data_IF_068971830683
#
_entry.id   IF_068971830683
#
_cell.length_a   1.000
_cell.length_b   1.000
_cell.length_c   1.000
_cell.angle_alpha   90.00
_cell.angle_beta   90.00
_cell.angle_gamma   90.00
#
_symmetry.space_group_name_H-M   'P 1'
#
loop_
_entity.id
_entity.type
_entity.pdbx_description
1 polymer ?
#
# COMPACT_ATOMS: atom_id res chain seq x y z
N UNK A 1 18.07 -11.04 1.33
CA UNK A 1 17.96 -9.76 2.11
C UNK A 1 17.62 -9.59 3.56
N UNK A 2 18.15 -9.20 4.61
CA UNK A 2 18.62 -9.36 5.80
C UNK A 2 16.97 -8.40 6.49
N UNK A 3 15.65 -9.20 6.72
CA UNK A 3 14.84 -8.58 6.85
C UNK A 3 14.62 -7.78 8.10
N UNK A 4 15.94 -8.15 9.10
CA UNK A 4 16.02 -7.52 10.02
C UNK A 4 16.58 -5.54 10.22
N UNK A 5 17.12 -5.69 8.79
CA UNK A 5 17.92 -4.71 8.83
C UNK A 5 16.94 -3.42 8.09
N UNK A 6 15.75 -3.68 7.30
CA UNK A 6 14.79 -2.81 6.70
C UNK A 6 14.14 -2.83 8.21
N UNK A 7 13.52 -3.34 9.07
CA UNK A 7 12.70 -3.32 10.11
C UNK A 7 13.05 -2.55 10.94
N UNK A 8 14.63 -2.58 11.19
CA UNK A 8 15.29 -2.10 12.13
C UNK A 8 16.17 -0.45 12.24
N UNK A 9 16.13 -0.38 11.34
CA UNK A 9 16.87 0.83 10.46
C UNK A 9 15.60 2.34 9.41
N UNK A 10 14.92 1.38 8.47
CA UNK A 10 14.07 2.67 7.98
C UNK A 10 12.91 2.64 8.20
N UNK A 11 12.27 1.49 8.69
CA UNK A 11 10.86 1.67 9.21
C UNK A 11 10.49 3.10 10.41
N UNK A 12 11.81 2.83 11.72
CA UNK A 12 11.88 4.00 12.04
C UNK A 12 11.87 5.29 11.48
N UNK A 13 12.42 5.69 10.30
CA UNK A 13 12.62 6.92 9.53
C UNK A 13 10.99 7.24 9.13
N UNK A 14 10.54 6.21 8.35
CA UNK A 14 9.39 6.73 7.58
C UNK A 14 7.99 6.68 8.54
N UNK A 15 8.13 5.95 9.89
CA UNK A 15 7.11 6.14 10.88
C UNK A 15 7.29 7.64 12.28
N UNK A 16 8.31 7.80 11.87
CA UNK A 16 9.04 8.60 13.10
C UNK A 16 9.09 10.33 12.64
N UNK A 17 9.44 10.50 10.95
CA UNK A 17 9.98 11.36 10.31
C UNK A 17 9.37 11.89 9.56
N UNK A 18 8.00 10.54 8.63
CA UNK A 18 7.34 11.47 7.43
C UNK A 18 8.18 10.84 6.24
N UNK A 19 9.60 10.55 6.41
CA UNK A 19 10.34 10.16 5.18
C UNK A 19 10.22 9.29 4.07
N UNK A 20 9.88 9.39 3.06
CA UNK A 20 9.61 8.51 1.99
C UNK A 20 10.81 7.89 1.50
N UNK A 21 10.71 6.66 1.65
CA UNK A 21 12.67 5.83 1.40
C UNK A 21 11.82 4.90 0.47
N UNK A 22 13.07 4.26 -0.31
CA UNK A 22 13.01 3.50 -1.34
C UNK A 22 14.17 2.64 -0.73
N UNK A 23 14.37 1.10 -1.04
CA UNK A 23 15.50 0.51 -0.44
C UNK A 23 15.66 -0.51 -2.17
N UNK A 24 17.03 -1.19 -2.00
CA UNK A 24 17.52 -1.94 -3.17
C UNK A 24 18.69 -2.80 -2.26
N UNK A 25 18.95 -3.82 -2.64
CA UNK A 25 19.92 -4.71 -2.58
C UNK A 25 21.22 -4.57 -3.17
N UNK A 26 22.22 -3.64 -2.58
CA UNK A 26 23.05 -3.34 -3.29
C UNK A 26 23.97 -3.81 -4.36
N UNK A 27 23.84 -5.28 -4.21
CA UNK A 27 24.63 -5.83 -5.38
C UNK A 27 23.86 -5.63 -6.46
N UNK A 28 22.24 -5.37 -6.67
CA UNK A 28 21.19 -4.96 -7.60
C UNK A 28 21.81 -3.66 -8.02
N UNK A 29 21.91 -2.62 -7.26
CA UNK A 29 22.26 -1.29 -7.96
C UNK A 29 23.94 -1.15 -7.72
N UNK A 30 24.41 -1.91 -7.13
CA UNK A 30 26.66 -1.50 -7.76
C UNK A 30 26.95 -2.01 -8.68
N UNK A 31 26.33 -3.67 -9.27
CA UNK A 31 26.38 -3.84 -10.56
C UNK A 31 26.51 -2.76 -11.54
N UNK A 32 25.61 -1.62 -11.92
CA UNK A 32 25.29 -0.82 -12.31
C UNK A 32 26.04 0.47 -12.52
N UNK A 33 26.22 0.81 -11.44
CA UNK A 33 27.19 2.34 -11.48
C UNK A 33 28.40 2.40 -11.47
N UNK A 34 29.25 1.27 -11.36
CA UNK A 34 30.74 1.49 -11.36
C UNK A 34 31.55 0.29 -12.48
N UNK A 35 30.70 -0.12 -13.33
CA UNK A 35 31.17 -1.63 -13.86
C UNK A 35 31.20 -1.29 -15.04
N UNK A 36 32.13 -0.78 -16.48
CA UNK A 36 31.27 -0.80 -17.70
C UNK A 36 30.67 -2.14 -17.79
N UNK A 37 29.51 -2.20 -18.52
CA UNK A 37 28.98 -3.29 -18.91
C UNK A 37 29.81 -4.14 -20.07
N UNK A 38 30.18 -5.36 -19.96
CA UNK A 38 30.51 -5.93 -20.92
C UNK A 38 30.33 -5.96 -21.99
N UNK A 39 30.24 -5.96 -23.52
CA UNK A 39 29.72 -5.87 -24.39
C UNK A 39 28.30 -6.41 -24.25
N UNK A 40 28.10 -7.74 -23.82
CA UNK A 40 27.61 -9.17 -23.78
C UNK A 40 27.25 -9.26 -22.68
N UNK A 41 26.65 -8.44 -22.01
CA UNK A 41 25.63 -8.70 -20.83
C UNK A 41 24.70 -8.24 -20.86
N UNK A 42 23.52 -9.23 -20.26
CA UNK A 42 22.38 -9.21 -20.74
C UNK A 42 21.61 -7.64 -20.38
N UNK A 43 21.89 -6.37 -21.35
CA UNK A 43 21.15 -5.04 -20.78
C UNK A 43 19.61 -5.17 -20.57
N UNK A 44 18.72 -5.99 -20.37
CA UNK A 44 17.82 -6.39 -20.56
C UNK A 44 16.97 -5.88 -18.69
N UNK A 45 18.30 -6.87 -18.21
CA UNK A 45 17.77 -7.14 -16.71
C UNK A 45 18.00 -5.80 -15.82
N UNK A 46 18.71 -5.21 -15.99
CA UNK A 46 18.94 -3.87 -15.37
C UNK A 46 17.75 -2.57 -15.75
N UNK A 47 17.07 -2.68 -16.71
CA UNK A 47 16.38 -1.88 -17.32
C UNK A 47 15.06 -1.95 -16.59
N UNK A 48 14.46 -3.25 -16.47
CA UNK A 48 13.52 -3.83 -15.49
C UNK A 48 13.33 -3.26 -14.04
N UNK A 49 14.90 -3.54 -13.52
CA UNK A 49 14.73 -3.52 -12.14
C UNK A 49 14.69 -2.01 -11.99
N UNK A 50 14.96 -0.85 -12.81
CA UNK A 50 14.89 0.63 -12.28
C UNK A 50 14.06 0.83 -12.69
N UNK A 51 13.19 0.41 -13.73
CA UNK A 51 11.69 0.39 -13.99
C UNK A 51 10.63 0.15 -12.99
N UNK A 52 11.33 -1.18 -12.00
CA UNK A 52 10.12 -1.32 -10.66
C UNK A 52 10.40 -0.36 -9.98
N UNK A 53 11.68 0.48 -9.38
CA UNK A 53 12.00 1.00 -8.56
C UNK A 53 11.49 3.02 -8.78
N UNK A 54 11.59 3.11 -10.28
CA UNK A 54 10.61 3.96 -10.82
C UNK A 54 9.22 4.02 -10.62
N UNK A 55 9.02 3.03 -11.18
CA UNK A 55 7.37 2.84 -10.68
C UNK A 55 6.96 3.15 -8.83
N UNK A 56 7.66 2.00 -8.34
CA UNK A 56 7.53 2.28 -6.77
C UNK A 56 7.31 3.50 -6.01
N UNK A 57 8.59 4.36 -6.52
CA UNK A 57 9.17 6.01 -6.29
C UNK A 57 7.73 6.64 -6.38
N UNK A 58 7.46 6.39 -7.76
CA UNK A 58 6.01 6.88 -7.95
C UNK A 58 4.97 7.39 -7.93
N UNK A 59 4.51 5.88 -7.24
CA UNK A 59 3.38 5.98 -6.47
C UNK A 59 3.80 5.84 -4.96
N UNK A 60 4.80 6.11 -4.60
CA UNK A 60 5.01 6.90 -3.31
C UNK A 60 4.95 8.43 -3.25
N UNK A 61 5.60 9.27 -4.35
CA UNK A 61 5.56 10.66 -4.46
C UNK A 61 3.94 10.72 -5.02
N UNK A 62 2.98 10.27 -5.01
CA UNK A 62 1.64 10.57 -5.08
C UNK A 62 1.28 10.35 -7.02
N UNK A 63 2.53 9.94 -7.89
CA UNK A 63 2.40 9.98 -9.36
C UNK A 63 1.09 8.82 -10.12
N UNK A 64 0.91 8.92 -11.13
CA UNK A 64 0.03 8.17 -11.74
C UNK A 64 0.59 7.00 -12.36
N UNK A 65 1.15 5.73 -12.39
CA UNK A 65 1.96 4.81 -13.91
C UNK A 65 0.94 4.58 -14.38
N UNK A 66 -0.29 4.00 -14.17
CA UNK A 66 -1.22 3.17 -15.34
C UNK A 66 -2.45 3.94 -14.87
N UNK A 67 -3.22 4.00 -15.86
CA UNK A 67 -5.16 4.59 -16.05
C UNK A 67 -5.48 3.41 -16.08
N UNK A 68 -7.16 3.05 -15.78
CA UNK A 68 -7.89 2.23 -16.50
C UNK A 68 -8.79 3.17 -17.37
N UNK A 69 -9.32 2.88 -18.79
CA UNK A 69 -9.67 3.58 -19.32
C UNK A 69 -11.80 3.69 -18.49
N UNK A 70 -11.75 4.69 -18.54
CA UNK A 70 -12.74 4.93 -17.60
C UNK A 70 -14.53 4.47 -18.24
N UNK A 71 -14.39 4.10 -19.40
CA UNK A 71 -15.61 3.42 -20.08
C UNK A 71 -15.64 2.46 -20.27
N UNK A 72 -14.26 1.29 -19.73
CA UNK A 72 -14.68 0.07 -19.40
C UNK A 72 -14.88 -0.48 -18.14
N UNK A 73 -14.83 0.77 -17.16
CA UNK A 73 -15.34 0.59 -15.62
C UNK A 73 -16.69 0.24 -14.99
N UNK A 74 -17.40 0.98 -16.05
CA UNK A 74 -19.09 0.89 -15.64
C UNK A 74 -19.28 1.39 -14.78
N UNK A 75 -19.17 1.45 -13.31
CA UNK A 75 -20.03 2.23 -11.89
C UNK A 75 -18.76 2.50 -11.36
N UNK A 76 -17.60 3.09 -11.79
CA UNK A 76 -16.75 3.53 -11.19
C UNK A 76 -16.71 4.84 -11.83
N UNK A 77 -16.82 5.22 -12.69
CA UNK A 77 -16.92 6.60 -13.55
C UNK A 77 -17.23 7.98 -12.98
N UNK A 78 -16.59 8.90 -12.85
CA UNK A 78 -17.51 10.39 -12.19
C UNK A 78 -17.01 10.22 -10.96
N UNK A 79 -16.20 9.82 -10.90
CA UNK A 79 -16.07 9.67 -9.16
C UNK A 79 -17.31 9.19 -8.11
N UNK A 80 -17.80 8.66 -8.09
CA UNK A 80 -19.00 8.11 -7.88
C UNK A 80 -18.50 6.93 -6.47
N UNK A 81 -17.57 5.97 -6.67
CA UNK A 81 -17.70 5.22 -6.03
C UNK A 81 -15.76 4.93 -5.68
N UNK A 82 -16.08 4.93 -4.23
CA UNK A 82 -14.95 4.40 -3.19
C UNK A 82 -14.60 3.09 -3.65
N UNK A 83 -13.48 2.97 -3.61
CA UNK A 83 -13.12 1.22 -3.71
C UNK A 83 -12.00 1.40 -2.76
N UNK A 84 -12.83 0.36 -1.80
CA UNK A 84 -11.89 0.03 -0.18
C UNK A 84 -11.26 -1.06 0.10
N UNK A 85 -10.35 -2.00 0.41
CA UNK A 85 -10.03 -3.09 0.88
C UNK A 85 -9.77 -2.96 2.16
N UNK A 86 -10.14 -4.44 3.14
CA UNK A 86 -9.67 -4.56 4.63
C UNK A 86 -9.27 -5.28 4.76
N UNK A 87 -7.94 -5.59 5.71
CA UNK A 87 -7.40 -6.94 6.21
C UNK A 87 -7.12 -6.86 7.33
N UNK A 88 -7.17 -8.26 8.09
CA UNK A 88 -6.90 -8.27 9.39
C UNK A 88 -5.57 -9.69 9.24
N UNK A 89 -4.45 -8.94 10.00
CA UNK A 89 -3.71 -9.87 10.65
C UNK A 89 -3.32 -10.57 11.70
N UNK A 90 -3.65 -11.69 11.63
CA UNK A 90 -3.14 -12.32 12.84
C UNK A 90 -1.17 -12.81 12.89
N UNK A 91 -1.17 -12.60 14.42
CA UNK A 91 -0.33 -13.27 14.84
C UNK A 91 0.20 -14.46 14.16
N UNK A 92 1.71 -14.95 13.63
CA UNK A 92 2.09 -16.22 13.29
C UNK A 92 1.73 -17.59 14.41
N UNK A 93 2.01 -18.30 13.71
CA UNK A 93 1.53 -19.51 14.87
C UNK A 93 2.74 -19.60 15.68
N UNK A 94 2.56 -19.89 17.00
CA UNK A 94 3.53 -19.71 17.82
C UNK A 94 3.96 -18.63 18.37
N UNK A 95 3.40 -17.26 18.13
CA UNK A 95 3.83 -16.16 18.76
C UNK A 95 3.04 -16.41 20.66
N UNK A 96 3.23 -14.87 20.89
CA UNK A 96 2.82 -14.57 22.51
C UNK A 96 1.19 -14.83 22.56
N UNK A 97 0.59 -15.35 23.35
CA UNK A 97 -0.65 -15.48 24.18
C UNK A 97 -1.31 -14.22 24.01
N UNK A 98 -0.19 -13.14 24.47
CA UNK A 98 -0.46 -11.80 24.32
C UNK A 98 -0.27 -10.80 22.51
N UNK A 99 -0.38 -11.68 21.91
CA UNK A 99 -0.02 -11.25 20.21
C UNK A 99 -1.02 -10.56 19.91
N UNK A 100 -1.36 -9.07 20.01
CA UNK A 100 -2.72 -8.63 19.11
C UNK A 100 -2.83 -8.75 17.77
N UNK A 101 -3.70 -8.81 17.28
CA UNK A 101 -4.15 -8.68 15.54
C UNK A 101 -3.86 -7.34 15.12
N UNK A 102 -3.58 -7.27 13.89
CA UNK A 102 -3.76 -5.73 13.47
C UNK A 102 -4.46 -5.50 12.54
N UNK A 103 -5.21 -4.61 12.07
CA UNK A 103 -6.31 -3.95 10.93
C UNK A 103 -5.84 -3.30 9.87
N UNK A 104 -5.66 -3.30 8.91
CA UNK A 104 -5.66 -2.54 7.79
C UNK A 104 -6.79 -2.18 7.17
N UNK A 105 -6.65 -0.83 6.29
CA UNK A 105 -7.30 -0.45 5.45
C UNK A 105 -6.97 0.33 4.04
N UNK A 106 -7.00 -0.21 3.31
CA UNK A 106 -6.27 0.91 2.04
C UNK A 106 -7.99 1.61 1.27
N UNK A 107 -7.83 2.61 0.73
CA UNK A 107 -9.39 2.93 -0.56
C UNK A 107 -8.26 4.09 -1.29
N UNK A 108 -9.25 3.80 -2.14
CA UNK A 108 -8.45 4.53 -3.58
C UNK A 108 -9.37 6.17 -3.16
N UNK A 109 -8.75 7.12 -3.70
CA UNK A 109 -8.95 8.75 -3.59
C UNK A 109 -9.71 9.22 -4.85
N UNK A 110 -9.56 8.89 -6.18
CA UNK A 110 -10.38 9.59 -7.23
C UNK A 110 -10.52 8.30 -8.08
N UNK A 111 -10.95 8.91 -9.27
CA UNK A 111 -11.66 7.63 -10.37
C UNK A 111 -10.59 7.19 -11.17
N UNK A 112 -9.41 7.71 -10.83
CA UNK A 112 -8.27 7.01 -11.47
C UNK A 112 -7.33 5.93 -11.22
N UNK A 113 -8.08 5.51 -9.72
CA UNK A 113 -7.18 4.31 -9.04
C UNK A 113 -5.71 4.25 -8.96
N UNK A 114 -4.97 4.95 -9.42
CA UNK A 114 -3.87 5.60 -8.73
C UNK A 114 -3.32 5.84 -7.44
N UNK A 115 -4.20 5.85 -6.95
CA UNK A 115 -3.60 6.77 -5.44
C UNK A 115 -4.31 5.47 -4.31
N UNK A 116 -3.83 4.94 -3.41
CA UNK A 116 -4.13 3.94 -2.31
C UNK A 116 -3.95 4.29 -0.62
N UNK A 117 -4.19 5.52 0.17
CA UNK A 117 -3.59 5.51 0.98
C UNK A 117 -4.25 4.57 2.04
N UNK A 118 -3.08 4.29 2.83
CA UNK A 118 -3.17 3.28 3.73
C UNK A 118 -3.51 3.61 5.41
N UNK A 119 -4.48 3.24 6.58
CA UNK A 119 -4.39 3.35 7.65
C UNK A 119 -4.36 2.01 8.43
N UNK A 120 -3.07 1.50 9.05
CA UNK A 120 -3.43 0.57 10.18
C UNK A 120 -3.62 0.87 11.52
N UNK A 121 -4.04 0.13 12.08
CA UNK A 121 -4.45 -0.33 13.54
C UNK A 121 -4.02 -1.68 14.56
N UNK A 122 -3.26 -1.42 15.50
CA UNK A 122 -3.50 -2.65 16.81
C UNK A 122 -4.68 -2.45 17.40
N UNK A 123 -5.25 -4.20 17.08
CA UNK A 123 -6.26 -4.68 18.24
C UNK A 123 -6.30 -4.28 19.20
N UNK A 124 -7.01 -3.99 20.70
CA UNK A 124 -6.59 -4.31 21.91
C UNK A 124 -6.83 -5.55 22.20
N UNK A 125 -8.18 -6.58 21.52
CA UNK A 125 -8.14 -7.96 21.77
C UNK A 125 -7.08 -8.99 20.92
N UNK A 126 -6.44 -9.78 22.15
CA UNK A 126 -5.60 -10.59 21.42
C UNK A 126 -6.54 -11.25 20.53
N UNK A 127 -5.91 -12.38 19.13
CA UNK A 127 -6.37 -12.91 18.11
C UNK A 127 -8.24 -12.59 17.81
N UNK A 128 -8.43 -11.62 17.23
CA UNK A 128 -9.74 -11.18 17.21
C UNK A 128 -9.81 -11.39 15.72
N UNK A 129 -10.68 -12.20 15.25
CA UNK A 129 -10.66 -12.13 13.96
C UNK A 129 -11.54 -10.61 13.23
N UNK A 130 -12.97 -10.59 14.08
CA UNK A 130 -13.79 -8.93 13.71
C UNK A 130 -12.46 -7.82 13.81
N UNK A 131 -12.45 -7.08 12.61
CA UNK A 131 -11.64 -5.89 12.56
C UNK A 131 -12.28 -5.17 14.05
N UNK A 132 -12.15 -4.58 14.81
CA UNK A 132 -12.24 -3.53 15.74
C UNK A 132 -12.03 -2.08 15.64
N UNK A 133 -13.27 -1.37 15.56
CA UNK A 133 -12.81 0.21 14.68
C UNK A 133 -12.85 0.11 13.56
N UNK A 134 -13.82 -0.78 12.86
CA UNK A 134 -14.14 -0.68 11.38
C UNK A 134 -14.37 0.59 10.96
N UNK A 135 -15.07 0.81 11.59
CA UNK A 135 -15.92 2.42 11.64
C UNK A 135 -14.51 3.92 11.41
N UNK A 136 -14.32 3.65 12.45
CA UNK A 136 -13.40 4.88 12.60
C UNK A 136 -12.03 4.96 11.88
N UNK A 137 -11.88 3.53 11.23
CA UNK A 137 -10.81 2.96 9.99
C UNK A 137 -11.80 3.72 8.40
N UNK A 138 -13.29 3.36 8.55
CA UNK A 138 -13.87 3.71 6.91
C UNK A 138 -13.63 5.49 7.06
N UNK A 139 -14.11 5.90 8.21
CA UNK A 139 -14.31 7.34 8.94
C UNK A 139 -13.42 8.44 8.27
N UNK A 140 -11.96 7.62 8.38
CA UNK A 140 -11.01 8.26 8.07
C UNK A 140 -10.65 8.52 6.72
N UNK A 141 -11.22 7.64 5.83
CA UNK A 141 -10.96 7.18 4.07
C UNK A 141 -12.02 8.07 3.64
N UNK A 142 -13.37 8.25 4.26
CA UNK A 142 -14.10 9.10 4.10
C UNK A 142 -14.04 10.55 4.11
N UNK A 143 -13.46 11.18 4.99
CA UNK A 143 -12.27 12.27 5.49
C UNK A 143 -11.72 12.35 4.02
N UNK A 144 -10.38 11.69 3.85
CA UNK A 144 -9.38 11.86 2.84
C UNK A 144 -10.29 11.94 1.39
N UNK A 145 -11.00 11.27 1.36
CA UNK A 145 -12.13 11.23 0.04
C UNK A 145 -12.83 12.83 -0.13
N UNK A 146 -13.37 13.25 0.57
CA UNK A 146 -13.43 14.39 0.90
C UNK A 146 -12.77 15.70 0.88
N UNK A 147 -11.42 15.78 1.49
CA UNK A 147 -10.18 16.22 1.90
C UNK A 147 -9.80 16.41 -0.16
N UNK A 148 -9.79 15.49 -0.54
CA UNK A 148 -9.64 15.48 -2.39
C UNK A 148 -9.93 15.66 -2.87
N UNK A 149 -11.36 15.74 -3.15
CA UNK A 149 -12.45 16.32 -4.53
C UNK A 149 -13.02 18.19 -3.27
N UNK A 150 -11.81 18.51 -2.28
CA UNK A 150 -11.98 20.07 -1.90
C UNK A 150 -13.85 19.90 -1.52
N UNK A 151 -14.51 19.11 -1.41
CA UNK A 151 -16.25 19.01 -1.06
C UNK A 151 -16.72 18.23 0.17
N UNK A 152 -17.35 18.23 0.42
CA UNK A 152 -18.06 17.62 1.40
C UNK A 152 -19.01 16.33 0.49
N UNK A 153 -18.19 15.90 -0.07
CA UNK A 153 -18.68 14.71 -1.18
C UNK A 153 -18.31 13.55 -0.43
N UNK A 154 -19.20 13.14 -0.11
CA UNK A 154 -19.24 11.61 -0.21
C UNK A 154 -19.23 10.74 -1.44
N UNK A 155 -18.64 9.51 -1.41
CA UNK A 155 -18.89 8.80 -2.77
C UNK A 155 -20.33 8.23 -2.94
N UNK A 156 -21.08 8.33 -3.56
CA UNK A 156 -22.60 6.97 -3.79
C UNK A 156 -22.40 6.00 -3.28
N UNK A 157 -21.54 5.81 -3.73
CA UNK A 157 -21.09 4.41 -3.58
C UNK A 157 -19.37 3.60 -3.08
N UNK A 158 -19.60 2.67 -1.96
CA UNK A 158 -18.57 1.62 -1.48
C UNK A 158 -18.45 0.69 -2.03
N UNK A 159 -17.17 0.53 -2.61
CA UNK A 159 -17.28 -0.83 -2.66
C UNK A 159 -16.04 -1.86 -2.23
N UNK A 160 -16.33 -2.63 -1.29
CA UNK A 160 -15.67 -3.15 -0.30
C UNK A 160 -14.84 -4.56 -0.46
N UNK A 161 -13.90 -4.86 -0.62
CA UNK A 161 -12.98 -6.57 -0.99
C UNK A 161 -12.49 -6.53 0.70
N UNK A 162 -12.93 -7.30 1.30
CA UNK A 162 -11.92 -7.53 2.17
C UNK A 162 -11.71 -9.06 2.47
N UNK A 163 -10.21 -9.28 2.35
CA UNK A 163 -9.90 -10.91 2.36
C UNK A 163 -10.63 -11.62 3.62
N UNK A 164 -11.12 -12.67 3.35
CA UNK A 164 -11.93 -13.31 4.48
C UNK A 164 -10.70 -14.30 4.24
N UNK A 165 -10.01 -14.75 5.20
CA UNK A 165 -9.34 -16.37 5.48
C UNK A 165 -10.65 -17.48 6.19
N UNK A 166 -11.43 -17.88 5.55
CA UNK A 166 -11.99 -18.62 5.76
C UNK A 166 -11.67 -19.67 6.94
N UNK A 167 -11.16 -19.76 7.94
CA UNK A 167 -11.14 -21.28 8.78
C UNK A 167 -11.35 -22.14 8.08
N UNK A 168 -10.95 -23.70 7.85
CA UNK A 168 -10.98 -25.06 7.87
C UNK A 168 -10.63 -25.67 8.87
#
# INVERSE_FOLDING_TARGET
MDTNLYIWRLFPLSARYGVTTSTSVMSNLAFTAFAPSPANSPKDRNHTYFANVALETNRKLGGASHTLDAHKLGFIPGCKTMVVCVDVTHPSPGSSTNASSGAAIVASIDQNLTQWPAEFRIQATFQKMMISRLDELLKSRLRLWAKQHHRPVSPENVLIYHDAVMEG
#
